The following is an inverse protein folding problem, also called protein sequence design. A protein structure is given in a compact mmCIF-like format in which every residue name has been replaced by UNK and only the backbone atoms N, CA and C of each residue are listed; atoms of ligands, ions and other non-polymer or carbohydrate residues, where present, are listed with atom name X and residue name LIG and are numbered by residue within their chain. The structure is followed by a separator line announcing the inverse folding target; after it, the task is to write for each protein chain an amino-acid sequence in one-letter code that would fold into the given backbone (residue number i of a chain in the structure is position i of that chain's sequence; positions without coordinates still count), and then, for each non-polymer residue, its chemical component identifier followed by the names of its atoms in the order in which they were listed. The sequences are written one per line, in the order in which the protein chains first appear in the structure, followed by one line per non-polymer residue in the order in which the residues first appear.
data_IF_653439345129
#
_entry.id   IF_653439345129
#
_cell.length_a   1.000
_cell.length_b   1.000
_cell.length_c   1.000
_cell.angle_alpha   90.00
_cell.angle_beta   90.00
_cell.angle_gamma   90.00
#
_symmetry.space_group_name_H-M   'P 1'
#
loop_
_entity.id
_entity.type
_entity.pdbx_description
1 polymer ?
#
# COMPACT_ATOMS: atom_id res chain seq x y z
N UNK A 1 -32.70 -20.00 49.16
CA UNK A 1 -31.59 -20.20 48.53
C UNK A 1 -32.12 -19.15 47.02
N UNK A 2 -31.57 -18.54 46.85
CA UNK A 2 -32.42 -17.45 45.46
C UNK A 2 -31.06 -18.25 44.57
N UNK A 3 -31.96 -18.70 43.45
CA UNK A 3 -30.99 -18.76 42.59
C UNK A 3 -30.95 -17.72 41.55
N UNK A 4 -29.93 -16.96 41.59
CA UNK A 4 -29.67 -15.77 40.06
C UNK A 4 -29.88 -16.18 38.96
N UNK A 5 -30.86 -16.15 38.31
CA UNK A 5 -30.47 -16.65 36.95
C UNK A 5 -29.48 -15.68 35.81
N UNK A 6 -28.39 -15.77 35.61
CA UNK A 6 -27.65 -15.02 34.88
C UNK A 6 -28.30 -15.10 33.46
N UNK A 7 -29.29 -14.05 33.17
CA UNK A 7 -29.46 -13.67 31.83
C UNK A 7 -28.19 -13.44 30.51
N UNK A 8 -28.65 -14.69 29.63
CA UNK A 8 -27.72 -14.95 28.66
C UNK A 8 -27.78 -13.16 28.12
N UNK A 9 -27.14 -12.37 27.66
CA UNK A 9 -27.25 -11.18 26.68
C UNK A 9 -27.61 -11.64 25.42
N UNK A 10 -28.74 -11.53 25.34
CA UNK A 10 -28.76 -11.80 23.64
C UNK A 10 -28.09 -10.76 22.84
N UNK A 11 -27.41 -11.24 21.64
CA UNK A 11 -26.93 -10.15 20.88
C UNK A 11 -27.72 -9.94 20.19
N UNK A 12 -26.96 -8.75 19.46
CA UNK A 12 -28.10 -7.41 18.95
C UNK A 12 -29.45 -7.95 17.79
N UNK A 13 -30.26 -7.38 18.38
CA UNK A 13 -32.01 -7.86 17.44
C UNK A 13 -32.06 -7.97 16.32
N UNK A 14 -32.14 -9.50 15.68
CA UNK A 14 -32.52 -10.03 14.66
C UNK A 14 -32.74 -8.67 13.45
N UNK A 15 -33.10 -7.85 13.61
CA UNK A 15 -34.03 -6.36 12.75
C UNK A 15 -32.57 -5.15 12.58
N UNK A 16 -31.96 -5.33 13.88
CA UNK A 16 -30.42 -4.65 13.60
C UNK A 16 -30.03 -5.10 12.73
N UNK A 17 -29.37 -6.36 12.92
CA UNK A 17 -28.45 -7.09 12.13
C UNK A 17 -28.84 -7.10 10.63
N UNK A 18 -30.23 -7.11 10.01
CA UNK A 18 -30.76 -7.15 9.18
C UNK A 18 -30.78 -5.86 8.27
N UNK A 19 -31.19 -4.99 9.27
CA UNK A 19 -31.08 -3.29 8.65
C UNK A 19 -29.48 -3.00 8.36
N UNK A 20 -28.53 -3.31 9.47
CA UNK A 20 -26.50 -3.03 9.82
C UNK A 20 -26.48 -3.98 7.86
N UNK A 21 -26.81 -5.14 7.59
CA UNK A 21 -26.78 -5.65 6.51
C UNK A 21 -27.21 -4.79 5.08
N UNK A 22 -28.34 -4.27 5.42
CA UNK A 22 -28.90 -3.91 4.38
C UNK A 22 -28.24 -2.82 4.06
N UNK A 23 -27.77 -1.69 5.30
CA UNK A 23 -27.29 -0.86 4.96
C UNK A 23 -25.70 -0.69 4.20
N UNK A 24 -25.09 -2.34 5.05
CA UNK A 24 -23.84 -1.89 4.54
C UNK A 24 -23.88 -2.66 2.86
N UNK A 25 -24.66 -3.56 2.37
CA UNK A 25 -24.98 -3.86 1.07
C UNK A 25 -24.45 -2.65 0.31
N UNK A 26 -25.54 -1.91 1.10
CA UNK A 26 -26.05 -0.51 0.15
C UNK A 26 -24.86 0.22 -0.64
N UNK A 27 -24.09 0.96 0.85
CA UNK A 27 -22.84 1.32 1.10
C UNK A 27 -21.62 0.60 -0.10
N UNK A 28 -21.31 -0.70 0.62
CA UNK A 28 -20.87 -1.70 -0.59
C UNK A 28 -21.38 -1.52 -1.81
N UNK A 29 -22.24 -1.94 -2.44
CA UNK A 29 -22.86 -1.47 -3.88
C UNK A 29 -22.58 -0.27 -3.93
N UNK A 30 -22.52 0.99 -3.42
CA UNK A 30 -21.97 1.91 -4.52
C UNK A 30 -20.59 2.37 -4.25
N UNK A 31 -19.92 1.52 -3.29
CA UNK A 31 -18.22 0.87 -3.77
C UNK A 31 -17.82 0.37 -4.52
N UNK A 32 -18.56 -0.81 -5.07
CA UNK A 32 -18.46 -1.68 -6.07
C UNK A 32 -18.31 -1.38 -7.12
N UNK A 33 -18.88 -0.32 -7.61
CA UNK A 33 -18.68 0.62 -8.51
C UNK A 33 -16.75 0.96 -9.35
N UNK A 34 -16.54 1.34 -8.21
CA UNK A 34 -14.72 1.33 -8.21
C UNK A 34 -13.87 0.78 -8.11
N UNK A 35 -13.15 0.15 -9.13
CA UNK A 35 -11.75 -0.66 -8.90
C UNK A 35 -11.58 -0.99 -7.63
N UNK A 36 -11.33 -2.34 -6.94
CA UNK A 36 -10.97 -2.58 -5.60
C UNK A 36 -9.69 -2.12 -5.90
N UNK A 37 -8.70 -1.39 -5.00
CA UNK A 37 -6.98 -1.72 -5.18
C UNK A 37 -7.08 -3.44 -4.80
N UNK A 38 -6.00 -4.35 -5.61
CA UNK A 38 -6.08 -5.42 -5.51
C UNK A 38 -5.17 -5.80 -4.04
N UNK A 39 -5.58 -6.68 -3.21
CA UNK A 39 -4.97 -6.91 -2.02
C UNK A 39 -3.70 -7.38 -1.99
N UNK A 40 -3.01 -6.14 -1.50
CA UNK A 40 -1.60 -6.05 -1.37
C UNK A 40 -1.45 -7.82 -0.94
N UNK A 41 -0.70 -8.11 -2.55
CA UNK A 41 0.17 -9.58 -2.49
C UNK A 41 0.27 -10.15 -1.15
N UNK A 42 -0.32 -10.99 -0.78
CA UNK A 42 -0.35 -11.44 0.46
C UNK A 42 0.80 -11.93 1.05
N UNK A 43 1.43 -11.89 1.56
CA UNK A 43 2.49 -11.92 2.28
C UNK A 43 2.61 -13.88 2.37
N UNK A 44 3.18 -14.26 1.15
CA UNK A 44 2.84 -15.84 0.68
C UNK A 44 4.11 -15.96 1.71
N UNK A 45 4.16 -16.99 2.31
CA UNK A 45 5.04 -17.51 3.22
C UNK A 45 6.03 -18.12 2.50
N UNK A 46 6.79 -17.85 1.71
CA UNK A 46 8.00 -18.44 1.09
C UNK A 46 8.66 -19.31 1.50
N UNK A 47 7.75 -20.73 0.85
CA UNK A 47 7.96 -22.12 1.23
C UNK A 47 9.51 -22.27 0.43
N UNK A 48 10.12 -22.06 1.37
CA UNK A 48 11.91 -21.95 0.91
C UNK A 48 12.35 -21.42 2.53
N UNK A 49 13.62 -22.66 2.88
CA UNK A 49 14.89 -22.57 3.76
C UNK A 49 14.03 -21.95 5.35
N UNK A 50 13.48 -22.75 5.71
CA UNK A 50 14.07 -23.08 7.35
C UNK A 50 14.65 -24.02 7.66
N UNK A 51 15.82 -24.24 7.61
CA UNK A 51 16.38 -24.74 8.43
C UNK A 51 16.97 -24.47 9.91
N UNK A 52 16.21 -24.21 10.79
CA UNK A 52 15.85 -23.69 12.08
C UNK A 52 16.35 -25.13 12.88
N UNK A 53 17.15 -24.96 12.94
CA UNK A 53 17.68 -26.46 13.90
C UNK A 53 16.88 -26.20 14.59
N UNK A 54 16.54 -27.42 15.05
CA UNK A 54 15.95 -27.96 16.35
C UNK A 54 16.95 -28.19 17.33
N UNK A 55 17.48 -27.24 18.15
CA UNK A 55 18.13 -27.42 18.88
C UNK A 55 17.66 -27.56 20.45
N UNK A 56 17.20 -28.74 21.07
CA UNK A 56 16.27 -29.03 21.97
C UNK A 56 17.07 -28.38 23.27
N UNK A 57 16.59 -27.31 24.29
CA UNK A 57 17.84 -27.00 25.45
C UNK A 57 18.08 -27.96 26.36
N UNK A 58 18.86 -28.67 26.11
CA UNK A 58 19.94 -29.50 27.54
C UNK A 58 19.53 -28.22 28.70
N UNK A 59 18.93 -28.53 29.27
CA UNK A 59 19.16 -28.22 31.13
C UNK A 59 20.57 -28.53 31.60
N UNK A 60 21.09 -27.26 31.92
CA UNK A 60 22.49 -27.33 32.94
C UNK A 60 22.36 -27.97 34.23
N UNK A 61 23.16 -29.22 34.34
CA UNK A 61 22.99 -29.82 35.75
C UNK A 61 23.61 -28.48 36.64
N UNK A 62 23.03 -27.89 37.83
CA UNK A 62 23.77 -27.28 38.97
C UNK A 62 24.98 -28.35 39.45
N UNK A 63 26.15 -27.45 39.60
CA UNK A 63 27.64 -28.02 40.36
C UNK A 63 27.26 -26.82 40.83
N UNK A 64 27.08 -26.90 42.30
CA UNK A 64 27.81 -25.86 43.50
C UNK A 64 29.17 -26.34 43.49
N UNK A 65 29.75 -25.01 43.38
CA UNK A 65 30.99 -25.24 44.17
C UNK A 65 31.30 -23.78 44.35
N UNK A 66 31.50 -23.72 45.34
CA UNK A 66 31.70 -22.79 46.64
C UNK A 66 32.75 -22.42 46.54
N UNK A 67 33.54 -21.31 45.87
CA UNK A 67 34.71 -20.45 45.58
C UNK A 67 35.45 -18.96 45.62
N UNK A 68 35.39 -18.81 46.74
CA UNK A 68 35.96 -17.81 47.19
C UNK A 68 36.68 -16.33 46.22
N UNK A 69 36.00 -14.83 46.61
CA UNK A 69 36.19 -13.61 47.15
C UNK A 69 37.25 -13.11 45.93
N UNK A 70 36.81 -11.94 45.81
CA UNK A 70 37.41 -10.93 45.33
C UNK A 70 37.80 -10.16 44.08
N UNK A 71 37.52 -9.08 43.79
CA UNK A 71 38.10 -8.41 43.03
C UNK A 71 36.98 -7.10 42.35
N UNK A 72 37.03 -5.70 42.50
CA UNK A 72 36.72 -4.65 42.32
C UNK A 72 36.21 -4.42 40.71
N UNK A 73 34.88 -3.59 41.66
CA UNK A 73 34.23 -2.46 40.47
C UNK A 73 35.07 -1.81 39.41
N UNK A 74 34.98 -2.39 38.58
CA UNK A 74 35.28 -1.28 36.86
C UNK A 74 34.80 -1.69 35.53
N UNK A 75 33.72 -2.39 36.07
CA UNK A 75 33.03 -2.58 34.46
C UNK A 75 31.95 -1.77 34.05
N UNK A 76 31.36 -1.28 34.72
CA UNK A 76 30.24 0.02 34.58
C UNK A 76 30.26 1.00 33.41
N UNK A 77 31.26 1.34 33.12
CA UNK A 77 31.33 2.12 31.66
C UNK A 77 31.79 1.63 30.46
N UNK A 78 32.04 0.57 30.25
CA UNK A 78 32.04 -0.33 29.07
C UNK A 78 31.02 -0.46 28.62
N UNK A 79 29.66 -1.06 29.32
CA UNK A 79 28.42 -1.88 28.60
C UNK A 79 27.58 -0.31 28.74
N UNK A 80 27.88 0.97 29.18
CA UNK A 80 26.88 1.99 28.76
C UNK A 80 27.29 2.13 27.22
N UNK A 81 28.13 2.18 27.10
CA UNK A 81 28.93 2.42 25.14
C UNK A 81 28.51 1.38 24.52
N UNK A 82 28.37 0.31 24.77
CA UNK A 82 28.00 -0.68 24.21
C UNK A 82 26.58 -0.97 23.55
N UNK A 83 25.33 0.29 24.52
CA UNK A 83 24.08 0.15 24.78
C UNK A 83 23.54 1.19 23.78
N UNK A 84 24.56 2.16 23.64
CA UNK A 84 24.79 3.28 22.87
C UNK A 84 24.45 3.09 21.50
N UNK A 85 25.53 2.36 21.06
CA UNK A 85 26.34 1.57 20.02
C UNK A 85 25.09 1.00 19.34
N UNK A 86 24.36 0.46 20.15
CA UNK A 86 23.46 -0.47 19.83
C UNK A 86 22.16 -0.02 19.40
N UNK A 87 21.77 0.71 20.15
CA UNK A 87 20.20 1.71 19.62
C UNK A 87 20.65 2.81 18.39
N UNK A 88 21.72 2.84 18.61
CA UNK A 88 22.16 4.11 16.95
C UNK A 88 22.00 3.24 15.62
N UNK A 89 22.77 1.54 15.92
CA UNK A 89 22.56 0.58 14.77
C UNK A 89 21.14 0.10 14.28
N UNK A 90 20.37 0.19 15.23
CA UNK A 90 18.76 -0.68 15.37
C UNK A 90 18.52 0.61 14.41
N UNK A 91 18.27 2.05 15.08
CA UNK A 91 18.02 3.05 14.38
C UNK A 91 18.15 3.34 12.98
N UNK A 92 19.77 3.33 12.42
CA UNK A 92 20.31 2.94 11.25
C UNK A 92 20.02 2.41 10.35
N UNK A 93 19.93 0.81 10.98
CA UNK A 93 19.25 -0.15 9.59
C UNK A 93 17.70 -0.13 9.83
N UNK A 94 16.94 0.15 10.80
CA UNK A 94 15.46 1.07 10.15
C UNK A 94 15.49 2.08 9.44
N UNK A 95 16.05 2.84 9.55
CA UNK A 95 16.44 4.57 8.40
C UNK A 95 16.84 4.15 6.61
N UNK A 96 18.31 2.63 6.71
CA UNK A 96 18.53 2.52 5.92
C UNK A 96 17.43 1.66 5.17
N UNK A 97 16.65 0.91 6.00
CA UNK A 97 15.86 -0.33 5.27
C UNK A 97 14.14 0.33 5.21
N UNK A 98 14.30 1.54 5.37
CA UNK A 98 13.18 2.36 5.20
C UNK A 98 13.18 3.57 3.88
N UNK A 99 14.45 3.79 3.74
CA UNK A 99 14.97 4.42 2.39
C UNK A 99 14.57 3.65 1.23
N UNK A 100 15.34 2.05 1.38
CA UNK A 100 15.45 0.64 0.53
C UNK A 100 14.09 0.83 0.07
N UNK A 101 13.27 0.61 1.37
CA UNK A 101 11.50 0.40 0.65
C UNK A 101 11.21 1.04 0.19
N UNK A 102 11.14 2.50 0.54
CA UNK A 102 10.31 3.42 0.01
C UNK A 102 10.71 3.38 -1.68
N UNK A 103 11.96 2.74 -2.31
CA UNK A 103 12.79 2.78 -3.71
C UNK A 103 12.09 1.40 -3.97
N UNK A 104 11.86 0.93 -3.63
CA UNK A 104 11.65 -0.93 -4.04
C UNK A 104 10.56 -0.62 -5.13
N UNK A 105 11.05 -1.54 -6.28
CA UNK A 105 9.96 -1.69 -7.55
C UNK A 105 9.73 -2.98 -7.29
N UNK A 106 8.37 -3.46 -8.10
CA UNK A 106 8.66 -5.05 -8.54
C UNK A 106 9.03 -5.60 -8.81
N UNK A 107 9.09 -7.10 -7.87
CA UNK A 107 10.56 -7.98 -7.90
C UNK A 107 11.18 -7.91 -6.83
N UNK A 108 11.39 -6.53 -6.27
CA UNK A 108 12.19 -6.17 -5.09
C UNK A 108 11.70 -6.69 -3.77
N UNK A 109 12.95 -7.62 -2.59
CA UNK A 109 11.83 -7.86 -1.43
C UNK A 109 11.06 -7.13 -0.49
N UNK A 110 11.63 -5.92 -0.40
CA UNK A 110 10.83 -5.06 0.01
C UNK A 110 9.92 -4.23 -0.64
N UNK A 111 9.41 -4.78 -1.70
CA UNK A 111 7.58 -4.20 -2.29
C UNK A 111 7.11 -4.87 -1.75
N UNK A 112 6.34 -5.43 -1.58
CA UNK A 112 5.02 -5.33 -0.48
C UNK A 112 4.83 -4.89 0.10
N UNK A 113 6.00 -4.77 1.36
CA UNK A 113 6.40 -4.00 2.58
C UNK A 113 5.91 -2.26 1.96
N UNK A 114 5.99 -2.28 0.86
CA UNK A 114 6.10 -0.56 -0.33
C UNK A 114 5.00 -0.41 -0.33
N UNK A 115 3.96 -1.55 -1.32
CA UNK A 115 2.49 -1.73 -1.31
C UNK A 115 1.61 -1.60 -0.01
N UNK A 116 2.05 -2.41 0.80
CA UNK A 116 1.45 -2.51 2.16
C UNK A 116 0.90 -1.16 3.30
N UNK A 117 2.23 -0.27 2.94
CA UNK A 117 2.27 1.22 3.51
C UNK A 117 1.14 1.75 2.74
N UNK A 118 1.41 1.84 1.68
CA UNK A 118 0.68 2.78 0.53
C UNK A 118 -0.63 2.51 0.72
N UNK A 119 -1.27 1.30 0.73
CA UNK A 119 -2.54 0.78 0.77
C UNK A 119 -2.91 0.83 2.16
N UNK A 120 -1.81 1.30 3.59
CA UNK A 120 -2.70 1.80 4.39
C UNK A 120 -2.94 3.40 4.65
N UNK A 121 -1.81 3.62 4.54
CA UNK A 121 -2.26 5.30 3.75
C UNK A 121 -3.65 5.79 3.28
N UNK A 122 -3.94 4.91 2.11
CA UNK A 122 -5.13 4.83 1.71
C UNK A 122 -6.38 4.93 2.38
N UNK A 123 -6.34 3.53 2.95
CA UNK A 123 -7.18 3.29 4.12
C UNK A 123 -7.44 3.86 5.13
N UNK A 124 -6.69 4.60 5.65
CA UNK A 124 -6.98 5.73 7.05
C UNK A 124 -7.03 6.90 6.61
N UNK A 125 -7.12 7.24 5.01
CA UNK A 125 -7.87 8.43 4.54
C UNK A 125 -8.89 8.23 4.84
N UNK A 126 -9.77 9.08 5.80
CA UNK A 126 -11.34 9.67 5.98
C UNK A 126 -11.80 10.11 5.34
N UNK A 127 -11.35 11.17 4.83
CA UNK A 127 -11.78 11.94 3.32
C UNK A 127 -11.44 11.32 2.13
N UNK A 128 -12.61 11.95 1.47
CA UNK A 128 -12.60 10.91 0.23
C UNK A 128 -12.01 11.86 -1.08
N UNK A 129 -11.56 13.14 -1.04
CA UNK A 129 -10.56 13.79 -1.74
C UNK A 129 -9.22 13.54 -1.12
N UNK A 130 -8.86 13.64 -0.02
CA UNK A 130 -7.38 12.92 0.11
C UNK A 130 -7.10 11.72 -0.26
N UNK A 131 -8.54 10.86 -0.23
CA UNK A 131 -8.16 9.26 -0.32
C UNK A 131 -8.02 9.17 -1.83
N UNK A 132 -8.28 10.02 -3.10
CA UNK A 132 -8.54 10.40 -4.27
C UNK A 132 -7.09 10.46 -4.61
N UNK A 133 -6.42 11.97 -3.94
CA UNK A 133 -4.99 12.34 -4.00
C UNK A 133 -4.20 11.50 -3.89
N UNK A 134 -4.28 10.08 -2.61
CA UNK A 134 -3.43 9.02 -2.24
C UNK A 134 -3.38 8.49 -3.40
N UNK A 135 -4.65 7.90 -3.95
CA UNK A 135 -4.08 7.07 -5.49
C UNK A 135 -4.12 7.44 -6.51
N UNK A 136 -3.66 9.19 -6.77
CA UNK A 136 -2.94 9.22 -7.79
C UNK A 136 -1.65 9.26 -7.71
N UNK A 137 -1.37 9.56 -6.45
CA UNK A 137 -0.09 9.49 -6.27
C UNK A 137 0.37 8.38 -6.33
N UNK A 138 -0.23 7.08 -5.90
CA UNK A 138 0.20 5.85 -5.82
C UNK A 138 0.44 5.69 -7.49
N UNK A 139 -0.24 6.20 -8.45
CA UNK A 139 -0.58 5.98 -9.98
C UNK A 139 0.87 6.69 -10.44
N UNK A 140 1.41 7.88 -9.71
CA UNK A 140 2.63 8.58 -10.18
C UNK A 140 3.78 7.51 -9.74
N UNK A 141 3.80 6.79 -8.62
CA UNK A 141 4.80 6.03 -8.27
C UNK A 141 4.99 4.75 -9.14
N UNK A 142 3.51 4.76 -9.77
CA UNK A 142 3.58 3.43 -10.49
C UNK A 142 4.33 3.48 -12.06
N UNK A 143 4.22 4.89 -12.07
CA UNK A 143 4.86 5.22 -13.57
C UNK A 143 6.51 5.28 -13.75
N UNK A 144 6.97 5.97 -12.33
CA UNK A 144 8.41 5.67 -12.27
C UNK A 144 8.42 4.24 -11.72
N UNK A 145 8.37 3.44 -11.02
CA UNK A 145 8.69 1.99 -11.29
C UNK A 145 8.74 1.47 -12.21
N UNK A 146 7.67 1.40 -13.48
CA UNK A 146 7.38 1.56 -14.45
C UNK A 146 8.99 1.87 -15.68
N UNK A 147 9.62 3.11 -15.12
CA UNK A 147 10.62 3.83 -15.76
C UNK A 147 11.67 2.89 -15.66
N UNK A 148 11.94 2.13 -13.99
CA UNK A 148 13.14 1.63 -13.42
C UNK A 148 12.74 0.48 -14.12
N UNK A 149 11.53 -0.20 -14.01
CA UNK A 149 12.14 -1.64 -14.86
C UNK A 149 12.26 -1.59 -16.47
N UNK A 150 12.06 -0.60 -16.79
CA UNK A 150 12.32 -0.68 -18.67
C UNK A 150 13.86 -0.95 -18.80
N UNK A 151 14.42 -1.80 -19.63
CA UNK A 151 15.70 -2.34 -20.05
C UNK A 151 16.21 -2.94 -19.21
N UNK A 152 15.31 -3.89 -17.82
CA UNK A 152 15.75 -4.85 -17.19
C UNK A 152 15.06 -6.51 -17.55
N UNK A 153 16.50 -6.94 -18.31
CA UNK A 153 16.01 -8.39 -19.26
C UNK A 153 14.98 -9.45 -17.69
N UNK A 154 13.96 -9.62 -18.91
CA UNK A 154 13.18 -10.62 -17.80
C UNK A 154 12.33 -10.48 -17.00
N UNK A 155 12.29 -8.46 -17.44
CA UNK A 155 11.02 -8.02 -16.46
C UNK A 155 9.70 -7.80 -16.92
N UNK A 156 9.60 -8.31 -18.61
CA UNK A 156 8.48 -7.20 -19.21
C UNK A 156 7.17 -7.65 -18.45
N UNK A 157 7.00 -9.02 -17.67
CA UNK A 157 5.85 -8.84 -17.44
C UNK A 157 5.71 -8.22 -15.94
N UNK A 158 6.40 -7.46 -15.47
CA UNK A 158 6.19 -6.63 -14.36
C UNK A 158 6.11 -5.63 -14.89
N UNK A 159 6.23 -5.37 -15.99
CA UNK A 159 6.56 -3.76 -16.67
C UNK A 159 4.86 -3.83 -17.12
N UNK A 160 4.35 -4.73 -17.44
CA UNK A 160 2.94 -4.80 -17.67
C UNK A 160 2.15 -4.86 -16.61
N UNK A 161 2.19 -5.40 -15.56
CA UNK A 161 1.67 -5.79 -14.25
C UNK A 161 1.33 -4.23 -13.59
N UNK A 162 2.82 -3.34 -13.32
CA UNK A 162 2.81 -2.56 -13.23
C UNK A 162 2.01 -1.28 -13.87
N UNK A 163 1.69 -1.39 -15.09
CA UNK A 163 1.06 -0.19 -15.37
C UNK A 163 -0.24 -0.48 -15.88
N UNK A 164 -0.97 -2.16 -15.31
CA UNK A 164 -2.25 -2.40 -14.91
C UNK A 164 -2.65 -2.04 -13.52
N UNK A 165 -1.37 -1.46 -12.35
CA UNK A 165 -1.71 -0.86 -11.03
C UNK A 165 -1.88 0.36 -11.83
N UNK A 166 -1.12 0.99 -11.94
CA UNK A 166 -1.25 2.33 -12.25
C UNK A 166 -2.62 2.92 -12.83
N UNK A 167 -3.07 2.67 -14.05
CA UNK A 167 -4.39 2.80 -14.78
C UNK A 167 -5.66 2.29 -13.65
N UNK A 168 -5.38 1.23 -12.57
CA UNK A 168 -6.01 0.56 -12.01
C UNK A 168 -6.33 1.98 -10.54
N UNK A 169 -5.41 2.42 -9.81
CA UNK A 169 -5.45 3.19 -9.35
C UNK A 169 -5.51 4.71 -9.49
N UNK A 170 -5.69 5.05 -10.69
CA UNK A 170 -6.36 6.02 -11.75
C UNK A 170 -7.84 6.03 -11.62
N UNK A 171 -7.89 5.15 -12.08
CA UNK A 171 -9.64 4.91 -12.13
C UNK A 171 -10.11 4.62 -10.94
N UNK A 172 -9.62 4.08 -10.20
CA UNK A 172 -10.10 4.28 -8.68
C UNK A 172 -10.05 5.88 -7.75
N UNK A 173 -8.94 6.66 -8.22
CA UNK A 173 -8.86 7.97 -7.79
C UNK A 173 -10.32 8.63 -8.40
N UNK A 174 -10.91 8.33 -9.78
CA UNK A 174 -11.65 9.29 -10.50
C UNK A 174 -13.06 9.19 -9.78
N UNK A 175 -13.20 7.58 -9.66
CA UNK A 175 -14.10 7.25 -8.77
C UNK A 175 -14.23 7.85 -7.76
N UNK A 176 -13.43 8.33 -6.44
CA UNK A 176 -13.68 8.99 -5.52
C UNK A 176 -13.82 10.23 -5.61
N UNK A 177 -13.02 11.00 -6.88
CA UNK A 177 -13.38 12.42 -7.18
C UNK A 177 -14.74 12.83 -7.78
N UNK A 178 -15.71 11.38 -8.06
CA UNK A 178 -16.34 11.85 -8.94
C UNK A 178 -17.85 12.02 -8.12
N UNK A 179 -17.40 11.03 -6.77
CA UNK A 179 -18.41 11.02 -5.18
C UNK A 179 -18.64 12.63 -4.74
N UNK A 180 -17.06 12.91 -4.82
CA UNK A 180 -16.99 14.60 -3.82
C UNK A 180 -17.58 15.14 -5.34
N UNK A 181 -16.93 15.53 -6.25
CA UNK A 181 -18.10 16.09 -7.31
C UNK A 181 -19.68 15.99 -6.73
N UNK A 182 -20.07 15.36 -6.69
CA UNK A 182 -21.52 15.17 -6.72
C UNK A 182 -21.89 15.96 -5.24
N UNK A 183 -20.89 15.80 -4.30
CA UNK A 183 -21.37 16.33 -3.24
C UNK A 183 -20.81 17.89 -2.91
N UNK A 184 -20.33 18.77 -4.08
CA UNK A 184 -19.36 19.63 -3.62
C UNK A 184 -18.60 19.86 -5.46
N UNK A 185 -19.04 21.29 -5.84
CA UNK A 185 -19.18 21.35 -7.31
C UNK A 185 -17.66 21.70 -8.14
N UNK A 186 -16.70 21.70 -7.53
CA UNK A 186 -15.29 22.53 -7.88
C UNK A 186 -14.21 21.53 -7.76
N UNK A 187 -14.09 20.28 -8.70
CA UNK A 187 -12.55 20.00 -8.92
C UNK A 187 -12.36 19.21 -10.02
N UNK A 188 -12.10 20.47 -10.81
CA UNK A 188 -11.47 19.93 -12.44
C UNK A 188 -10.03 20.65 -12.06
N UNK A 189 -9.56 21.66 -11.74
CA UNK A 189 -8.05 21.41 -11.91
C UNK A 189 -7.00 20.60 -11.48
N UNK A 190 -7.12 19.42 -10.98
CA UNK A 190 -6.19 18.39 -10.48
C UNK A 190 -6.08 17.10 -11.20
N UNK A 191 -7.18 17.19 -12.05
CA UNK A 191 -7.21 15.79 -13.08
C UNK A 191 -6.28 16.25 -14.10
N UNK A 192 -6.06 17.27 -15.21
CA UNK A 192 -5.97 17.94 -15.68
C UNK A 192 -4.08 18.03 -15.53
N UNK A 193 -3.71 18.31 -14.34
CA UNK A 193 -2.18 18.77 -13.74
C UNK A 193 -1.39 17.44 -13.50
N UNK A 194 -2.92 16.30 -13.26
CA UNK A 194 -1.92 15.03 -13.25
C UNK A 194 -2.18 14.45 -14.58
N UNK A 195 -2.52 14.45 -15.55
CA UNK A 195 -2.48 14.23 -16.95
C UNK A 195 -1.47 14.57 -17.59
N UNK A 196 -0.80 15.70 -17.63
CA UNK A 196 0.05 16.37 -18.01
C UNK A 196 1.64 15.87 -17.45
N UNK A 197 1.01 15.35 -16.04
CA UNK A 197 2.64 14.99 -15.68
C UNK A 197 2.73 13.77 -16.31
N UNK A 198 1.88 13.09 -15.83
CA UNK A 198 1.77 11.60 -16.15
C UNK A 198 2.09 11.88 -18.15
N UNK A 199 1.55 11.97 -18.82
CA UNK A 199 2.26 11.84 -20.21
C UNK A 199 3.58 12.48 -20.07
N UNK A 200 4.49 13.58 -19.76
CA UNK A 200 5.75 13.74 -19.07
C UNK A 200 6.72 12.57 -19.06
N UNK A 201 6.02 11.56 -18.01
CA UNK A 201 6.97 10.43 -17.49
C UNK A 201 6.53 9.07 -18.68
N UNK A 202 5.33 9.08 -18.98
CA UNK A 202 4.98 7.54 -19.63
C UNK A 202 5.41 7.92 -21.55
N UNK A 203 4.81 9.40 -22.15
CA UNK A 203 5.15 9.20 -23.57
C UNK A 203 6.71 9.26 -23.96
N UNK A 204 8.13 9.41 -23.51
CA UNK A 204 9.16 8.77 -23.51
C UNK A 204 9.81 7.56 -23.28
N UNK A 205 8.77 6.69 -22.21
CA UNK A 205 8.70 5.35 -22.42
C UNK A 205 8.26 4.08 -23.25
N UNK A 206 7.49 5.16 -23.93
CA UNK A 206 6.72 4.39 -24.72
C UNK A 206 7.70 3.31 -25.89
N UNK A 207 8.57 3.95 -26.76
CA UNK A 207 9.10 3.81 -27.28
C UNK A 207 10.16 2.50 -27.16
N UNK A 208 10.25 2.38 -25.71
CA UNK A 208 11.05 1.60 -24.75
C UNK A 208 10.49 -0.14 -24.43
N UNK A 209 9.50 0.05 -24.66
CA UNK A 209 8.43 -1.11 -24.33
C UNK A 209 8.01 -1.95 -25.84
N UNK A 210 8.11 -3.32 -25.52
CA UNK A 210 6.92 -4.21 -26.51
C UNK A 210 5.91 -3.38 -26.95
N UNK A 211 5.36 -4.44 -28.23
CA UNK A 211 3.67 -3.62 -28.47
C UNK A 211 2.85 -3.72 -28.21
N UNK A 212 2.97 -5.12 -27.16
CA UNK A 212 1.67 -4.98 -26.06
C UNK A 212 1.44 -4.23 -25.36
N UNK A 213 2.67 -3.78 -24.58
CA UNK A 213 2.75 -3.03 -23.31
C UNK A 213 2.65 -1.69 -23.74
N UNK A 214 3.26 -1.32 -24.83
CA UNK A 214 3.12 -0.10 -25.79
C UNK A 214 1.72 -0.20 -25.80
N UNK A 215 0.70 -0.48 -26.22
CA UNK A 215 -0.76 -0.81 -26.44
C UNK A 215 -1.50 -0.11 -25.25
N UNK A 216 -0.97 -0.99 -24.14
CA UNK A 216 -1.41 -0.96 -22.99
C UNK A 216 -1.18 0.47 -22.14
N UNK A 217 -0.30 0.99 -22.81
CA UNK A 217 -0.17 2.46 -21.90
C UNK A 217 -0.64 3.43 -22.71
N UNK A 218 -0.60 3.39 -24.26
CA UNK A 218 -1.16 4.23 -24.97
C UNK A 218 -2.69 4.44 -24.50
N UNK A 219 -3.24 2.92 -24.35
CA UNK A 219 -4.81 3.30 -23.59
C UNK A 219 -5.11 3.65 -22.66
N UNK A 220 -3.94 4.00 -21.62
CA UNK A 220 -3.95 4.70 -20.55
C UNK A 220 -3.66 6.15 -20.81
N UNK A 221 -3.06 6.53 -21.26
CA UNK A 221 -2.73 7.78 -21.39
C UNK A 221 -4.18 8.72 -22.39
N UNK A 222 -5.00 7.61 -22.91
CA UNK A 222 -5.86 8.11 -24.14
C UNK A 222 -7.08 7.96 -23.37
N UNK A 223 -7.36 7.42 -22.04
CA UNK A 223 -7.86 7.66 -20.71
C UNK A 223 -7.95 8.52 -19.98
N UNK A 224 -6.85 9.27 -19.51
CA UNK A 224 -6.52 10.15 -18.77
C UNK A 224 -6.72 11.53 -19.34
N UNK A 225 -6.60 11.59 -21.23
CA UNK A 225 -6.94 12.71 -21.16
C UNK A 225 -8.43 12.92 -21.77
N UNK A 226 -9.06 12.14 -21.89
CA UNK A 226 -10.46 12.15 -21.75
C UNK A 226 -10.97 12.70 -20.66
N UNK A 227 -10.32 12.39 -18.93
CA UNK A 227 -10.22 13.13 -17.26
C UNK A 227 -9.82 14.63 -17.80
N UNK A 228 -9.66 14.89 -18.74
CA UNK A 228 -8.84 16.31 -18.98
C UNK A 228 -8.99 17.24 -20.10
N UNK A 229 -9.75 16.83 -20.69
CA UNK A 229 -10.73 17.18 -21.67
C UNK A 229 -11.77 18.38 -21.04
N UNK A 230 -12.08 19.66 -21.39
CA UNK A 230 -12.64 20.51 -20.63
C UNK A 230 -14.20 19.70 -21.31
N UNK A 231 -15.47 19.67 -20.38
CA UNK A 231 -16.68 19.49 -20.75
C UNK A 231 -17.32 20.39 -21.88
N UNK A 232 -17.20 19.82 -22.93
CA UNK A 232 -17.85 20.50 -24.25
C UNK A 232 -19.17 20.78 -23.60
N UNK A 233 -19.43 21.66 -23.04
CA UNK A 233 -20.93 21.94 -22.81
C UNK A 233 -21.35 21.69 -24.91
N UNK A 234 -21.88 20.81 -24.93
CA UNK A 234 -23.21 20.67 -25.83
C UNK A 234 -24.22 21.33 -25.96
N UNK A 235 -23.64 22.86 -25.75
CA UNK A 235 -25.11 23.97 -25.76
C UNK A 235 -25.21 24.42 -27.29
N UNK A 236 -25.36 23.03 -28.22
CA UNK A 236 -26.18 23.40 -29.76
C UNK A 236 -27.03 24.13 -29.39
N UNK A 237 -27.43 25.32 -29.70
CA UNK A 237 -27.96 26.67 -30.49
C UNK A 237 -29.09 25.54 -31.39
N UNK A 238 -30.34 25.88 -30.86
CA UNK A 238 -31.58 25.58 -31.68
C UNK A 238 -32.56 25.63 -31.02
N UNK A 239 -33.87 26.61 -30.82
CA UNK A 239 -34.22 27.13 -32.14
C UNK A 239 -34.28 28.97 -31.44
#
# INVERSE_FOLDING_TARGET
MSKIGIQEEAGPRAEFRAKLREDLLTTYADDAACPLPEPAETIAPTTGQADIVRGRPRRPRRRRRAGRAGGRSRGYRRVAVLSQLAVVGVAFTLTVTGLVAYRAVPGDTLYPLKRAVESTMVGLSTDERERAQRKLRAAEERAAEVASLLGTPGRVDLVKKTIRDMDRATRSAVCELDRVRREEAKEEPTLRRFAEKQHRVVDPMLQRMDAQTQRQASGYLDYIDGLAAPETTSATTGD
#
